data_IF_142911044344
#
_entry.id   IF_142911044344
#
_cell.length_a   1.000
_cell.length_b   1.000
_cell.length_c   1.000
_cell.angle_alpha   90.00
_cell.angle_beta   90.00
_cell.angle_gamma   90.00
#
_symmetry.space_group_name_H-M   'P 1'
#
loop_
_entity.id
_entity.type
_entity.pdbx_description
1 polymer ?
#
# COMPACT_ATOMS: atom_id res chain seq x y z
N UNK A 1 4.25 -32.42 4.84
CA UNK A 1 3.09 -30.77 5.04
C UNK A 1 3.75 -30.13 4.06
N UNK A 2 3.20 -29.00 3.31
CA UNK A 2 3.75 -28.23 3.02
C UNK A 2 3.36 -26.80 3.54
N UNK A 3 4.47 -26.07 3.84
CA UNK A 3 4.60 -25.08 4.93
C UNK A 3 4.29 -24.12 4.47
N UNK A 4 2.63 -23.22 5.21
CA UNK A 4 1.85 -22.25 5.13
C UNK A 4 3.40 -20.86 4.92
N UNK A 5 3.31 -19.93 3.88
CA UNK A 5 3.61 -19.22 3.91
C UNK A 5 3.32 -17.91 4.48
N UNK A 6 3.99 -17.19 4.82
CA UNK A 6 3.69 -15.93 5.54
C UNK A 6 3.31 -14.76 4.99
N UNK A 7 2.48 -14.33 5.38
CA UNK A 7 1.42 -13.29 4.20
C UNK A 7 2.60 -12.02 3.49
N UNK A 8 3.73 -11.62 4.01
CA UNK A 8 4.66 -11.34 3.17
C UNK A 8 5.38 -11.71 2.04
N UNK A 9 5.38 -13.91 2.18
CA UNK A 9 6.17 -14.59 1.24
C UNK A 9 4.97 -14.63 0.47
N UNK A 10 3.37 -15.00 0.90
CA UNK A 10 2.89 -14.70 -0.39
C UNK A 10 2.14 -13.27 -1.26
N UNK A 11 2.72 -12.32 -0.39
CA UNK A 11 2.50 -10.94 -1.32
C UNK A 11 3.89 -10.77 -1.74
N UNK A 12 4.51 -11.72 -1.76
CA UNK A 12 6.17 -11.38 -2.40
C UNK A 12 5.68 -12.68 -3.72
N UNK A 13 5.46 -13.09 -3.85
CA UNK A 13 4.63 -14.75 -5.13
C UNK A 13 4.14 -13.85 -5.67
N UNK A 14 2.75 -12.99 -5.64
CA UNK A 14 2.11 -12.56 -5.98
C UNK A 14 2.84 -11.35 -7.14
N UNK A 15 3.29 -10.33 -6.14
CA UNK A 15 4.24 -9.11 -6.86
C UNK A 15 5.41 -9.98 -7.84
N UNK A 16 5.94 -10.47 -7.87
CA UNK A 16 6.74 -11.06 -8.69
C UNK A 16 5.97 -11.69 -10.17
N UNK A 17 4.85 -12.32 -9.91
CA UNK A 17 3.83 -13.00 -10.79
C UNK A 17 3.19 -11.73 -11.73
N UNK A 18 2.80 -10.09 -11.38
CA UNK A 18 2.70 -9.36 -11.52
C UNK A 18 3.56 -8.22 -12.47
N UNK A 19 4.38 -8.31 -11.72
CA UNK A 19 5.81 -7.73 -12.37
C UNK A 19 6.90 -8.88 -13.38
N UNK A 20 6.69 -9.83 -13.70
CA UNK A 20 6.59 -10.59 -15.02
C UNK A 20 5.42 -9.95 -16.37
N UNK A 21 4.63 -9.07 -15.67
CA UNK A 21 3.64 -8.74 -16.64
C UNK A 21 2.25 -10.00 -16.63
N UNK A 22 2.01 -10.58 -16.04
CA UNK A 22 0.66 -11.39 -15.36
C UNK A 22 -0.42 -10.75 -15.15
N UNK A 23 -1.60 -11.22 -15.13
CA UNK A 23 -2.61 -10.61 -14.50
C UNK A 23 -3.20 -11.59 -14.10
N UNK A 24 -3.94 -11.49 -12.72
CA UNK A 24 -4.80 -11.99 -12.14
C UNK A 24 -6.09 -11.70 -12.04
N UNK A 25 -6.69 -12.79 -12.03
CA UNK A 25 -8.66 -12.36 -11.85
C UNK A 25 -8.32 -13.02 -10.20
N UNK A 26 -9.49 -12.55 -10.05
CA UNK A 26 -9.95 -12.22 -8.66
C UNK A 26 -10.32 -13.84 -7.77
N UNK A 27 -10.52 -14.66 -8.58
CA UNK A 27 -10.15 -15.95 -8.44
C UNK A 27 -9.05 -16.47 -8.18
N UNK A 28 -8.45 -16.44 -9.60
CA UNK A 28 -6.90 -16.84 -9.68
C UNK A 28 -5.83 -16.32 -8.04
N UNK A 29 -6.28 -14.96 -8.05
CA UNK A 29 -5.79 -14.21 -6.93
C UNK A 29 -5.90 -15.09 -5.34
N UNK A 30 -7.47 -15.35 -4.93
CA UNK A 30 -7.69 -16.19 -4.02
C UNK A 30 -7.58 -17.35 -3.82
N UNK A 31 -7.26 -18.22 -5.52
CA UNK A 31 -6.74 -19.56 -5.20
C UNK A 31 -5.01 -19.64 -4.94
N UNK A 32 -4.48 -18.37 -5.48
CA UNK A 32 -2.92 -18.28 -4.75
C UNK A 32 -3.27 -18.00 -3.17
N UNK A 33 -3.66 -17.29 -2.80
CA UNK A 33 -4.24 -16.61 -1.25
C UNK A 33 -4.30 -18.06 -0.61
N UNK A 34 -5.63 -18.82 -1.00
CA UNK A 34 -5.74 -20.23 0.02
C UNK A 34 -4.57 -21.53 0.03
N UNK A 35 -3.86 -21.19 -1.33
CA UNK A 35 -2.70 -21.96 -1.31
C UNK A 35 -1.64 -21.66 -0.42
N UNK A 36 -1.62 -20.37 0.12
CA UNK A 36 -0.53 -19.92 0.64
C UNK A 36 -0.46 -19.82 2.05
N UNK A 37 -1.72 -20.51 2.68
CA UNK A 37 -2.17 -20.25 4.36
C UNK A 37 -3.81 -19.40 4.52
N UNK A 38 -4.27 -19.18 2.98
CA UNK A 38 -5.71 -18.98 3.55
C UNK A 38 -5.48 -16.92 3.91
N UNK A 39 -4.40 -16.08 3.00
CA UNK A 39 -4.40 -15.14 3.42
C UNK A 39 -5.76 -13.83 2.83
N UNK A 40 -6.18 -12.82 3.30
CA UNK A 40 -7.02 -12.29 2.41
C UNK A 40 -6.51 -11.18 1.53
N UNK A 41 -7.49 -11.24 0.36
CA UNK A 41 -6.52 -10.47 -0.80
C UNK A 41 -6.63 -8.97 -0.02
N UNK A 42 -8.00 -8.36 0.24
CA UNK A 42 -7.63 -7.16 0.85
C UNK A 42 -6.34 -6.71 1.29
N UNK A 43 -6.27 -7.24 2.64
CA UNK A 43 -4.59 -7.29 3.09
C UNK A 43 -3.42 -7.28 2.10
N UNK A 44 -3.54 -8.76 1.17
CA UNK A 44 -2.51 -8.79 0.34
C UNK A 44 -2.44 -7.05 -0.53
N UNK A 45 -3.44 -7.00 -0.89
CA UNK A 45 -3.50 -5.45 -1.97
C UNK A 45 -3.30 -4.60 -0.74
N UNK A 46 -3.65 -4.17 0.24
CA UNK A 46 -2.91 -3.42 1.00
C UNK A 46 -1.07 -3.47 1.21
N UNK A 47 -0.79 -4.46 1.37
CA UNK A 47 0.97 -4.32 1.08
C UNK A 47 1.54 -4.36 0.09
N UNK A 48 0.69 -4.62 -1.10
CA UNK A 48 1.48 -3.95 -2.66
C UNK A 48 1.57 -3.03 -2.57
N UNK A 49 0.48 -1.99 -2.29
CA UNK A 49 -0.25 -1.11 -3.15
C UNK A 49 0.45 0.03 -2.14
N UNK A 50 -0.25 -0.08 -0.71
CA UNK A 50 0.42 1.11 -0.15
C UNK A 50 1.52 0.83 1.11
N UNK A 51 2.20 -0.36 1.21
CA UNK A 51 3.26 -0.38 1.90
C UNK A 51 4.64 -1.05 0.75
N UNK A 52 4.26 -1.56 -0.33
CA UNK A 52 5.34 -1.48 -1.42
C UNK A 52 5.44 -0.71 -2.17
N UNK A 53 4.10 -0.32 -2.62
CA UNK A 53 3.87 1.00 -3.77
C UNK A 53 4.41 0.07 -4.78
N UNK A 54 3.75 -0.89 -5.15
CA UNK A 54 3.85 -1.39 -6.31
C UNK A 54 2.18 -0.99 -7.01
N UNK A 55 2.47 -0.52 -8.53
CA UNK A 55 1.59 0.55 -9.24
C UNK A 55 0.18 -0.97 -9.99
N UNK A 56 -0.55 -1.56 -8.73
CA UNK A 56 -1.21 -2.58 -9.15
C UNK A 56 -2.54 -2.49 -9.36
N UNK A 57 -2.99 -1.95 -10.86
CA UNK A 57 -4.22 -1.65 -10.81
C UNK A 57 -5.33 -2.30 -11.04
N UNK A 58 -6.71 -2.40 -10.97
CA UNK A 58 -7.61 -3.32 -11.40
C UNK A 58 -8.42 -3.11 -12.93
N UNK A 59 -8.34 -3.59 -13.92
CA UNK A 59 -8.93 -3.73 -15.08
C UNK A 59 -10.30 -3.48 -14.90
N UNK A 60 -11.20 -3.59 -15.74
CA UNK A 60 -12.71 -3.47 -15.72
C UNK A 60 -13.19 -4.94 -15.63
N UNK A 61 -12.83 -5.66 -16.46
CA UNK A 61 -13.10 -7.19 -16.02
C UNK A 61 -12.60 -7.68 -14.61
N UNK A 62 -12.12 -7.21 -13.78
CA UNK A 62 -11.59 -6.90 -12.33
C UNK A 62 -10.40 -7.53 -12.08
N UNK A 63 -9.74 -8.04 -13.16
CA UNK A 63 -8.33 -8.25 -12.66
C UNK A 63 -7.53 -7.77 -12.53
N UNK A 64 -6.55 -7.53 -11.33
CA UNK A 64 -5.42 -7.38 -10.99
C UNK A 64 -3.99 -7.00 -11.83
N UNK A 65 -3.38 -6.09 -12.28
CA UNK A 65 -2.42 -5.93 -13.04
C UNK A 65 -0.85 -4.86 -13.04
N UNK A 66 -0.09 -4.85 -13.08
CA UNK A 66 0.95 -3.56 -13.57
C UNK A 66 0.76 -2.97 -14.85
N UNK A 67 0.35 -1.77 -15.10
CA UNK A 67 0.38 -1.21 -16.30
C UNK A 67 1.68 -1.22 -17.46
N UNK A 68 1.75 -1.34 -18.53
CA UNK A 68 3.15 -1.88 -19.51
C UNK A 68 4.12 -0.74 -18.72
N UNK A 69 3.67 0.50 -18.96
CA UNK A 69 4.39 1.70 -19.18
C UNK A 69 5.42 1.87 -17.14
N UNK A 70 4.62 0.94 -16.46
CA UNK A 70 5.19 0.79 -15.41
C UNK A 70 6.02 -0.44 -15.29
N UNK A 71 5.50 -1.40 -15.99
CA UNK A 71 6.66 -3.25 -16.28
C UNK A 71 7.52 -2.26 -17.42
N UNK A 72 7.78 -0.93 -18.09
CA UNK A 72 8.49 -1.06 -18.81
C UNK A 72 9.97 -0.43 -18.16
N UNK A 73 9.84 0.73 -17.37
CA UNK A 73 10.12 0.90 -16.27
C UNK A 73 10.73 0.18 -15.23
N UNK A 74 10.56 -0.67 -14.61
CA UNK A 74 10.83 -1.52 -13.64
C UNK A 74 11.86 -2.88 -14.71
N UNK A 75 11.76 -3.31 -15.76
CA UNK A 75 12.63 -3.91 -16.66
C UNK A 75 13.76 -3.29 -16.52
N UNK A 76 13.64 -2.06 -17.02
CA UNK A 76 15.39 -0.81 -17.10
C UNK A 76 15.88 -0.82 -15.79
N UNK A 77 15.34 -0.53 -14.70
CA UNK A 77 16.09 -1.07 -13.09
C UNK A 77 15.28 -1.58 -12.35
N UNK A 78 15.31 -2.59 -12.24
CA UNK A 78 14.21 -3.28 -10.97
C UNK A 78 14.59 -2.93 -9.99
N UNK A 79 15.93 -2.59 -9.13
CA UNK A 79 16.32 -2.48 -8.07
C UNK A 79 15.60 -0.76 -7.75
N UNK A 80 16.02 -0.13 -8.58
CA UNK A 80 15.94 1.65 -8.66
C UNK A 80 14.42 1.77 -8.53
N UNK A 81 13.56 1.02 -9.58
CA UNK A 81 11.99 1.28 -9.23
C UNK A 81 11.85 0.85 -8.20
N UNK A 82 11.88 -0.71 -7.55
CA UNK A 82 11.32 -1.20 -6.47
C UNK A 82 11.58 0.38 -5.06
N UNK A 83 12.31 1.06 -5.42
CA UNK A 83 12.85 1.71 -4.12
C UNK A 83 12.10 2.86 -4.55
N UNK A 84 12.09 3.31 -5.87
CA UNK A 84 10.97 4.67 -5.92
C UNK A 84 9.54 4.70 -5.34
N UNK A 85 9.20 3.27 -5.85
CA UNK A 85 8.30 2.82 -5.13
C UNK A 85 7.25 2.84 -3.77
N UNK A 86 8.70 2.17 -3.02
CA UNK A 86 8.27 2.04 -1.41
C UNK A 86 8.88 3.50 -1.08
N UNK A 87 9.63 4.36 -1.65
CA UNK A 87 9.70 5.81 -1.20
C UNK A 87 8.52 6.18 -0.95
N UNK A 88 7.84 6.73 -2.50
CA UNK A 88 6.83 6.95 -2.82
C UNK A 88 5.71 6.48 -2.24
N UNK A 89 5.34 5.01 -1.59
CA UNK A 89 4.17 4.67 -0.49
C UNK A 89 4.37 5.23 0.75
N UNK A 90 5.55 5.23 1.37
CA UNK A 90 6.18 5.68 2.66
C UNK A 90 6.01 6.86 2.90
N UNK A 91 6.05 8.16 1.87
CA UNK A 91 5.51 9.44 1.56
C UNK A 91 4.25 10.04 1.82
N UNK A 92 3.46 8.79 0.70
CA UNK A 92 2.14 8.82 0.69
C UNK A 92 1.33 8.62 1.94
N UNK A 93 1.82 7.52 2.38
CA UNK A 93 1.28 7.35 4.14
C UNK A 93 1.38 7.87 4.79
N UNK A 94 3.04 8.60 4.92
CA UNK A 94 3.34 9.89 5.86
C UNK A 94 1.79 11.41 5.72
N UNK A 95 1.84 11.67 4.23
CA UNK A 95 0.68 12.51 3.86
C UNK A 95 -0.72 12.45 4.10
N UNK A 96 -0.92 11.38 4.25
CA UNK A 96 -2.52 10.68 4.71
C UNK A 96 -2.50 10.52 5.84
N UNK A 97 -1.70 10.45 6.76
CA UNK A 97 -1.38 10.90 8.78
C UNK A 97 -1.70 12.26 8.58
N UNK A 98 -0.74 13.55 7.89
CA UNK A 98 -1.12 14.60 8.44
C UNK A 98 -2.01 14.91 7.88
N UNK A 99 -2.91 14.77 6.57
CA UNK A 99 -4.63 15.08 6.08
C UNK A 99 -5.23 14.64 7.26
N UNK A 100 -5.22 13.78 7.76
CA UNK A 100 -6.36 13.05 9.31
C UNK A 100 -5.88 13.55 10.44
N UNK A 101 -4.61 14.15 10.65
CA UNK A 101 -4.22 14.69 11.89
C UNK A 101 -5.00 16.04 11.61
N UNK A 102 -4.77 17.22 9.97
CA UNK A 102 -5.32 17.99 10.26
C UNK A 102 -6.66 18.39 10.38
N UNK A 103 -7.33 16.98 9.75
CA UNK A 103 -8.91 17.09 9.68
C UNK A 103 -9.65 16.89 11.00
N UNK A 104 -9.08 16.23 11.59
CA UNK A 104 -9.40 15.70 13.59
C UNK A 104 -9.40 17.48 14.02
N UNK A 105 -8.05 18.05 14.12
CA UNK A 105 -7.84 19.35 14.47
C UNK A 105 -8.84 20.27 13.80
N UNK A 106 -9.26 20.26 12.95
CA UNK A 106 -10.45 21.03 12.12
C UNK A 106 -11.66 20.78 13.26
N UNK A 107 -12.46 19.71 13.19
CA UNK A 107 -13.17 18.74 13.57
C UNK A 107 -13.34 19.25 14.86
N UNK A 108 -12.04 19.23 15.84
CA UNK A 108 -12.22 19.87 17.15
C UNK A 108 -12.47 21.52 17.60
N UNK A 109 -11.68 22.11 16.73
CA UNK A 109 -11.76 23.64 16.70
C UNK A 109 -13.29 24.19 17.22
N UNK A 110 -12.89 25.59 18.58
CA UNK A 110 -14.25 25.57 19.28
C UNK A 110 -15.06 24.46 20.30
N UNK A 111 -15.02 23.28 19.95
CA UNK A 111 -15.18 22.29 20.95
C UNK A 111 -13.87 22.20 22.10
N UNK A 112 -12.79 22.83 21.83
CA UNK A 112 -12.20 22.64 23.43
C UNK A 112 -11.41 24.03 23.02
N UNK A 113 -10.75 24.16 24.59
CA UNK A 113 -10.10 25.32 25.06
C UNK A 113 -9.03 25.64 24.17
N UNK A 114 -9.01 27.20 23.57
CA UNK A 114 -7.75 27.43 22.88
C UNK A 114 -6.48 27.06 23.45
N UNK A 115 -6.21 27.18 25.02
CA UNK A 115 -4.62 26.43 25.20
C UNK A 115 -4.68 24.60 24.56
N UNK A 116 -6.10 24.31 25.06
CA UNK A 116 -5.69 22.49 24.72
C UNK A 116 -5.72 22.50 23.15
N UNK A 117 -6.64 23.25 22.34
CA UNK A 117 -6.08 23.49 20.93
C UNK A 117 -4.56 23.81 20.18
N UNK A 118 -4.11 24.60 21.43
CA UNK A 118 -2.49 25.33 20.53
C UNK A 118 -1.74 23.72 21.43
N UNK A 119 -1.74 23.03 22.37
CA UNK A 119 -0.79 21.95 22.96
C UNK A 119 -1.01 20.90 21.56
N UNK A 120 -2.27 20.26 21.39
CA UNK A 120 -2.28 19.27 20.48
C UNK A 120 -1.73 19.99 19.27
N UNK A 121 -1.69 20.91 18.16
CA UNK A 121 -1.33 21.45 17.42
C UNK A 121 -0.03 21.16 17.61
N UNK A 122 1.02 22.12 18.71
CA UNK A 122 2.31 21.63 18.24
C UNK A 122 2.67 19.95 18.48
N UNK A 123 2.21 19.34 18.96
CA UNK A 123 2.52 17.96 19.24
C UNK A 123 2.17 17.64 17.81
N UNK A 124 1.47 17.80 17.11
CA UNK A 124 1.12 17.23 15.94
C UNK A 124 2.12 17.79 14.83
N UNK A 125 2.72 18.66 15.15
CA UNK A 125 3.64 19.00 14.40
C UNK A 125 4.64 18.56 14.40
N UNK A 126 5.72 18.93 15.58
CA UNK A 126 6.23 17.85 16.47
C UNK A 126 6.90 16.73 15.91
N UNK A 127 5.41 15.86 15.84
CA UNK A 127 5.51 14.69 15.31
C UNK A 127 5.80 14.29 13.46
N UNK A 128 5.22 15.32 12.74
CA UNK A 128 5.28 15.46 11.54
C UNK A 128 5.82 16.07 10.50
N UNK A 129 5.98 17.21 10.77
CA UNK A 129 6.81 18.51 10.46
C UNK A 129 8.32 18.63 11.25
#
# INVERSE_FOLDING_TARGET
MMKALTRNQATAQIRDILLDGHSLTPTQFDRYLSSAGGHERSRVLTLLRNDWGIPVEQRMDGAYHIPERDLVKYRLDKAGMLCIWRTNARYTKILRKVESALRILRGIRGDVSESSFSEITRAIGEKYL
#
